data_IF_179125663707
#
_entry.id   IF_179125663707
#
_cell.length_a   1.000
_cell.length_b   1.000
_cell.length_c   1.000
_cell.angle_alpha   90.00
_cell.angle_beta   90.00
_cell.angle_gamma   90.00
#
_symmetry.space_group_name_H-M   'P 1'
#
loop_
_entity.id
_entity.type
_entity.pdbx_description
1 polymer ?
#
# COMPACT_ATOMS: atom_id res chain seq x y z
N UNK A 1 36.23 -35.17 -11.54
CA UNK A 1 35.34 -34.35 -11.67
C UNK A 1 35.57 -32.74 -11.20
N UNK A 2 34.64 -32.28 -11.77
CA UNK A 2 35.03 -30.80 -11.78
C UNK A 2 33.19 -30.67 -10.96
N UNK A 3 33.79 -29.77 -9.53
CA UNK A 3 32.47 -29.23 -9.25
C UNK A 3 31.32 -28.26 -9.95
N UNK A 4 30.66 -28.78 -9.94
CA UNK A 4 29.22 -28.04 -10.38
C UNK A 4 28.76 -27.51 -9.52
N UNK A 5 29.57 -26.30 -8.79
CA UNK A 5 29.18 -25.16 -8.06
C UNK A 5 27.51 -24.47 -8.53
N UNK A 6 26.30 -25.23 -8.35
CA UNK A 6 25.36 -24.78 -8.19
C UNK A 6 25.50 -23.06 -7.87
N UNK A 7 25.38 -22.37 -8.95
CA UNK A 7 25.30 -20.61 -8.85
C UNK A 7 23.69 -20.71 -8.32
N UNK A 8 23.20 -20.39 -6.99
CA UNK A 8 21.96 -20.34 -6.36
C UNK A 8 22.17 -18.70 -6.78
N UNK A 9 21.04 -18.42 -7.69
CA UNK A 9 20.73 -16.86 -7.79
C UNK A 9 20.11 -16.53 -6.62
N UNK A 10 20.68 -15.34 -6.74
CA UNK A 10 20.29 -14.33 -5.05
C UNK A 10 19.15 -13.29 -5.71
N UNK A 11 17.75 -13.27 -4.32
CA UNK A 11 16.89 -12.14 -5.15
C UNK A 11 17.11 -11.40 -3.65
N UNK A 12 17.04 -10.09 -4.16
CA UNK A 12 16.91 -8.91 -3.28
C UNK A 12 15.97 -8.86 -3.55
N UNK A 13 15.04 -8.82 -2.29
CA UNK A 13 13.34 -8.66 -1.92
C UNK A 13 13.27 -7.24 -1.74
N UNK A 14 12.26 -6.54 -2.24
CA UNK A 14 12.23 -4.94 -2.07
C UNK A 14 10.36 -4.54 -1.92
N UNK A 15 10.35 -3.46 -1.41
CA UNK A 15 9.11 -3.25 -1.47
C UNK A 15 8.96 -1.52 -1.60
N UNK A 16 7.62 -1.03 -2.16
CA UNK A 16 7.54 0.52 -2.01
C UNK A 16 5.99 0.49 -2.42
N UNK A 17 5.74 1.82 -2.99
CA UNK A 17 4.00 2.31 -3.59
C UNK A 17 3.93 3.53 -4.45
N UNK A 18 2.99 4.11 -4.82
CA UNK A 18 2.77 5.28 -5.22
C UNK A 18 1.84 5.71 -4.02
N UNK A 19 2.22 6.77 -3.77
CA UNK A 19 1.78 7.29 -2.76
C UNK A 19 1.47 8.73 -3.25
N UNK A 20 0.03 8.84 -2.66
CA UNK A 20 -1.00 9.62 -3.39
C UNK A 20 -2.49 10.55 -2.75
N UNK A 21 -2.16 11.23 -3.11
CA UNK A 21 -3.59 12.49 -2.63
C UNK A 21 -4.78 13.19 -3.16
N UNK A 22 -5.49 13.44 -3.11
CA UNK A 22 -6.99 14.03 -3.55
C UNK A 22 -6.93 14.93 -3.14
N UNK A 23 -6.95 16.25 -4.50
CA UNK A 23 -7.01 17.35 -4.15
C UNK A 23 -8.80 17.74 -4.25
N UNK A 24 -8.96 18.63 -3.36
CA UNK A 24 -10.44 18.97 -3.39
C UNK A 24 -10.96 20.57 -4.50
N UNK A 25 -12.24 20.43 -4.80
CA UNK A 25 -11.97 21.36 -5.51
C UNK A 25 -11.93 23.23 -5.13
N UNK A 26 -11.09 23.12 -3.89
CA UNK A 26 -10.99 24.56 -3.09
C UNK A 26 -9.53 24.75 -2.89
N UNK A 27 -9.08 23.26 -3.51
CA UNK A 27 -7.46 23.25 -3.04
C UNK A 27 -6.77 22.89 -2.09
N UNK A 28 -7.88 22.44 -1.26
CA UNK A 28 -7.20 21.65 0.28
C UNK A 28 -7.17 20.00 -0.07
N UNK A 29 -6.45 19.38 0.27
CA UNK A 29 -6.07 18.33 0.67
C UNK A 29 -7.35 17.62 1.84
N UNK A 30 -7.88 17.08 1.22
CA UNK A 30 -9.02 15.89 2.50
C UNK A 30 -8.41 14.83 3.72
N UNK A 31 -6.89 14.70 3.20
CA UNK A 31 -6.23 14.80 4.60
C UNK A 31 -5.94 15.80 5.54
N UNK A 32 -6.98 15.93 6.76
CA UNK A 32 -7.28 17.28 7.86
C UNK A 32 -6.39 17.49 8.48
N UNK A 33 -5.57 18.43 7.73
CA UNK A 33 -4.61 19.44 8.29
C UNK A 33 -3.11 18.78 8.50
N UNK A 34 -2.91 17.70 7.16
CA UNK A 34 -1.45 17.72 6.97
C UNK A 34 -1.07 19.10 6.21
N UNK A 35 -0.07 19.66 6.89
CA UNK A 35 0.11 21.02 6.03
C UNK A 35 1.20 20.64 4.93
N UNK A 36 0.77 20.62 3.70
CA UNK A 36 1.69 20.76 2.85
C UNK A 36 3.49 21.59 2.92
N UNK A 37 4.15 20.59 2.76
CA UNK A 37 5.50 21.30 2.71
C UNK A 37 5.49 21.86 1.57
N UNK A 38 5.09 23.08 0.96
CA UNK A 38 5.55 23.81 -0.07
C UNK A 38 6.94 23.69 -0.34
N UNK A 39 7.84 23.01 -0.75
CA UNK A 39 9.29 23.11 -1.52
C UNK A 39 10.22 23.72 -0.80
N UNK A 40 10.45 22.86 0.24
CA UNK A 40 11.09 23.90 1.78
C UNK A 40 12.58 23.44 1.19
N UNK A 41 13.25 24.56 1.37
CA UNK A 41 14.72 24.42 0.84
C UNK A 41 15.72 23.79 1.48
N UNK A 42 16.37 23.10 1.57
CA UNK A 42 17.38 22.02 2.19
C UNK A 42 18.30 23.06 3.32
N UNK A 43 17.89 24.07 3.94
CA UNK A 43 18.41 25.22 4.85
C UNK A 43 17.81 24.95 6.21
N UNK A 44 18.42 24.14 7.27
CA UNK A 44 19.08 24.62 8.67
C UNK A 44 19.73 23.52 9.47
N UNK A 45 20.68 24.20 10.26
CA UNK A 45 22.20 24.10 10.35
C UNK A 45 22.04 22.72 11.28
N UNK A 46 23.04 22.24 11.16
CA UNK A 46 23.98 20.84 11.79
C UNK A 46 23.98 21.36 13.31
N UNK A 47 23.96 20.80 14.21
CA UNK A 47 24.03 20.22 15.52
C UNK A 47 24.61 19.60 15.69
N UNK A 48 26.09 19.72 15.64
CA UNK A 48 27.48 18.63 15.88
C UNK A 48 27.91 19.89 16.86
N UNK A 49 28.36 18.92 18.17
CA UNK A 49 28.88 19.63 19.71
C UNK A 49 30.51 20.06 18.91
N UNK A 50 30.56 21.09 19.43
CA UNK A 50 31.79 21.85 19.76
C UNK A 50 33.00 20.94 19.21
N UNK A 51 33.93 21.18 18.74
CA UNK A 51 35.71 21.36 18.48
C UNK A 51 36.20 22.45 17.96
N UNK A 52 37.16 23.42 18.66
CA UNK A 52 37.51 24.25 18.32
C UNK A 52 38.77 24.79 17.25
N UNK A 53 38.80 25.73 16.48
CA UNK A 53 40.64 25.95 15.62
C UNK A 53 40.33 25.83 14.66
N UNK A 54 41.40 26.98 14.03
CA UNK A 54 41.87 26.67 12.53
C UNK A 54 41.37 27.38 11.42
N UNK A 55 41.83 28.89 11.53
CA UNK A 55 41.31 30.05 10.31
C UNK A 55 42.27 29.98 8.82
N UNK A 56 42.00 29.80 8.11
CA UNK A 56 42.89 30.87 7.01
C UNK A 56 41.88 31.42 6.01
N UNK A 57 42.14 32.38 4.94
CA UNK A 57 40.98 33.73 4.11
C UNK A 57 41.86 32.62 2.65
N UNK A 58 41.00 32.69 1.80
CA UNK A 58 41.37 32.76 0.28
C UNK A 58 40.10 33.50 -0.46
N UNK A 59 40.74 33.96 -1.45
CA UNK A 59 40.04 34.86 -2.38
C UNK A 59 40.25 34.72 -3.74
N UNK A 60 38.90 35.07 -4.67
CA UNK A 60 38.89 35.11 -6.29
C UNK A 60 38.08 34.43 -7.08
N UNK A 61 36.62 34.57 -7.57
CA UNK A 61 36.82 35.19 -8.56
C UNK A 61 37.28 34.85 -9.89
N UNK A 62 35.43 34.86 -10.92
CA UNK A 62 35.83 35.10 -12.58
C UNK A 62 35.51 33.71 -13.20
N UNK A 63 35.20 33.42 -14.42
CA UNK A 63 34.25 34.13 -15.26
C UNK A 63 34.55 32.99 -16.40
N UNK A 64 32.78 33.51 -16.94
CA UNK A 64 32.78 33.01 -18.55
C UNK A 64 33.09 33.53 -19.65
N UNK A 65 33.45 33.20 -20.97
CA UNK A 65 32.63 33.12 -22.10
C UNK A 65 31.91 32.05 -22.63
N UNK A 66 30.74 31.72 -23.14
CA UNK A 66 29.64 32.22 -24.00
C UNK A 66 30.41 31.75 -25.46
N UNK A 67 29.08 31.07 -26.49
CA UNK A 67 29.37 30.62 -27.63
C UNK A 67 30.21 31.21 -28.82
N UNK A 68 29.69 30.58 -30.31
CA UNK A 68 28.60 30.34 -31.57
C UNK A 68 27.93 29.44 -32.00
N UNK A 69 26.83 29.99 -32.70
CA UNK A 69 26.17 29.38 -33.84
C UNK A 69 26.14 28.75 -35.16
N UNK A 70 25.82 27.95 -35.71
CA UNK A 70 24.88 27.92 -37.15
C UNK A 70 24.79 26.43 -37.39
N UNK A 71 23.97 26.35 -38.12
CA UNK A 71 22.34 26.52 -39.13
C UNK A 71 22.21 26.04 -40.29
N UNK A 72 21.39 26.07 -40.78
CA UNK A 72 20.71 25.58 -42.43
C UNK A 72 20.67 24.12 -42.44
N UNK A 73 19.97 23.23 -43.15
CA UNK A 73 19.01 23.65 -44.70
C UNK A 73 18.54 22.14 -45.03
N UNK A 74 17.94 21.87 -45.95
CA UNK A 74 16.87 22.85 -46.11
C UNK A 74 15.72 21.50 -47.60
N UNK A 75 14.49 21.55 -47.20
CA UNK A 75 13.21 21.15 -47.98
C UNK A 75 13.32 19.41 -48.56
N UNK A 76 12.00 18.81 -49.05
CA UNK A 76 11.66 18.75 -49.87
C UNK A 76 10.01 17.77 -49.71
N UNK A 77 9.36 18.34 -51.26
CA UNK A 77 8.03 17.82 -51.21
C UNK A 77 7.93 16.75 -51.56
N UNK A 78 6.43 16.33 -52.15
CA UNK A 78 6.28 15.18 -52.94
C UNK A 78 5.37 14.20 -52.76
N UNK A 79 4.13 14.65 -52.96
CA UNK A 79 3.00 13.75 -53.61
C UNK A 79 2.54 12.43 -54.67
N UNK A 80 1.92 11.58 -53.83
CA UNK A 80 1.01 10.57 -55.61
C UNK A 80 -0.42 9.96 -55.08
N UNK A 81 -0.91 9.95 -55.46
CA UNK A 81 -1.84 8.96 -55.32
C UNK A 81 -2.05 7.70 -55.79
N UNK A 82 -3.36 6.93 -54.92
CA UNK A 82 -4.14 5.74 -55.75
C UNK A 82 -3.40 4.25 -55.69
N UNK A 83 -4.30 3.28 -55.64
CA UNK A 83 -5.99 3.05 -55.50
C UNK A 83 -6.30 1.47 -54.66
N UNK A 84 -7.13 1.25 -54.96
CA UNK A 84 -7.59 -0.47 -54.96
C UNK A 84 -7.74 -1.29 -53.80
N UNK A 85 -8.91 -0.96 -53.04
CA UNK A 85 -9.55 -1.86 -52.19
C UNK A 85 -10.08 -3.20 -51.80
N UNK A 86 -10.21 -3.31 -50.58
CA UNK A 86 -10.66 -4.68 -50.28
C UNK A 86 -12.06 -4.42 -49.07
N UNK A 87 -13.40 -4.86 -48.87
CA UNK A 87 -14.21 -4.88 -48.14
C UNK A 87 -14.31 -5.62 -46.85
N UNK A 88 -13.98 -5.78 -45.58
CA UNK A 88 -14.45 -6.64 -44.37
C UNK A 88 -15.37 -5.93 -43.71
N UNK A 89 -16.67 -6.14 -43.39
CA UNK A 89 -17.42 -5.55 -42.16
C UNK A 89 -16.66 -5.65 -40.66
N UNK A 90 -16.75 -4.65 -39.96
CA UNK A 90 -16.65 -4.80 -38.84
C UNK A 90 -18.16 -3.74 -38.39
N UNK A 91 -18.83 -4.47 -37.38
CA UNK A 91 -19.59 -3.62 -36.62
C UNK A 91 -19.11 -3.34 -35.48
N UNK A 92 -18.72 -1.53 -35.42
CA UNK A 92 -18.60 -0.66 -34.84
C UNK A 92 -19.61 -0.97 -33.33
N UNK A 93 -19.36 -1.29 -32.36
CA UNK A 93 -19.73 -0.83 -31.27
C UNK A 93 -20.03 0.47 -30.97
N UNK A 94 -20.75 0.82 -30.58
CA UNK A 94 -21.01 2.34 -30.07
C UNK A 94 -20.58 2.60 -28.53
N UNK A 95 -19.32 2.68 -28.06
CA UNK A 95 -19.13 3.14 -26.80
C UNK A 95 -19.68 3.98 -26.66
N UNK A 96 -20.77 3.79 -25.50
CA UNK A 96 -21.29 5.31 -24.89
C UNK A 96 -20.89 6.06 -24.03
N UNK A 97 -20.10 6.72 -24.81
CA UNK A 97 -19.33 7.45 -23.68
C UNK A 97 -20.04 7.89 -22.68
N UNK A 98 -20.02 7.86 -21.52
CA UNK A 98 -21.03 8.78 -20.27
C UNK A 98 -20.87 10.15 -20.31
N UNK A 99 -21.81 11.11 -20.10
CA UNK A 99 -21.79 12.31 -20.35
C UNK A 99 -20.67 13.03 -19.15
N UNK A 100 -19.80 14.28 -20.13
CA UNK A 100 -18.80 14.58 -19.54
C UNK A 100 -18.96 16.08 -18.42
N UNK A 101 -19.70 15.70 -17.09
CA UNK A 101 -19.87 16.69 -16.29
C UNK A 101 -19.56 16.11 -14.60
N UNK A 102 -18.33 15.17 -15.25
CA UNK A 102 -17.92 15.40 -13.71
C UNK A 102 -16.33 15.29 -13.99
N UNK A 103 -15.62 16.15 -13.55
CA UNK A 103 -14.43 16.24 -13.43
C UNK A 103 -13.28 14.34 -13.31
N UNK A 104 -11.98 14.18 -14.32
CA UNK A 104 -11.68 12.84 -14.38
C UNK A 104 -11.21 12.76 -12.76
N UNK A 105 -11.22 11.26 -12.34
CA UNK A 105 -10.76 11.67 -10.95
C UNK A 105 -9.27 11.66 -11.19
N UNK A 106 -8.98 11.22 -12.45
CA UNK A 106 -6.98 11.49 -12.84
C UNK A 106 -6.96 13.22 -12.26
N UNK A 107 -7.84 14.09 -12.82
CA UNK A 107 -6.99 15.47 -12.84
C UNK A 107 -6.97 16.01 -11.49
N UNK A 108 -7.98 15.03 -10.32
CA UNK A 108 -7.86 15.57 -8.72
C UNK A 108 -6.68 14.72 -8.21
N UNK A 109 -6.08 14.19 -8.60
CA UNK A 109 -5.15 13.04 -8.25
C UNK A 109 -3.55 13.35 -8.61
N UNK A 110 -2.53 13.82 -7.34
CA UNK A 110 -1.00 13.85 -6.98
C UNK A 110 -0.58 12.99 -6.68
N UNK A 111 0.77 12.20 -7.01
CA UNK A 111 1.74 11.49 -6.71
C UNK A 111 2.42 11.96 -6.36
N UNK A 112 3.70 11.16 -5.30
CA UNK A 112 4.83 11.17 -5.13
C UNK A 112 5.84 10.92 -5.73
N UNK A 113 6.77 11.63 -6.42
CA UNK A 113 8.12 11.11 -6.57
C UNK A 113 9.16 11.53 -6.05
N UNK A 114 10.38 10.66 -5.89
CA UNK A 114 11.47 10.86 -5.44
C UNK A 114 12.80 11.21 -6.76
N UNK A 115 13.56 12.02 -5.85
CA UNK A 115 15.25 11.81 -6.92
C UNK A 115 15.78 11.61 -6.22
N UNK A 116 16.72 10.21 -6.76
CA UNK A 116 18.44 9.99 -6.06
C UNK A 116 19.48 10.05 -6.91
N UNK A 117 20.45 10.95 -6.21
CA UNK A 117 21.11 11.56 -6.36
C UNK A 117 22.51 10.92 -7.26
N UNK A 118 22.48 8.93 -6.71
CA UNK A 118 23.21 8.46 -7.05
C UNK A 118 23.23 7.77 -8.21
N UNK A 119 21.62 8.17 -9.03
CA UNK A 119 21.39 7.41 -10.17
C UNK A 119 20.81 8.86 -11.12
N UNK A 120 20.68 10.13 -10.98
CA UNK A 120 19.89 11.06 -11.72
C UNK A 120 18.61 10.54 -12.31
N UNK A 121 18.05 10.37 -10.85
CA UNK A 121 16.50 9.05 -11.56
C UNK A 121 15.61 9.63 -10.51
N UNK A 122 14.54 9.50 -11.26
CA UNK A 122 13.19 9.92 -10.51
C UNK A 122 12.59 8.56 -10.97
N UNK A 123 11.96 7.99 -9.37
CA UNK A 123 11.35 6.73 -9.44
C UNK A 123 10.36 7.33 -8.20
N UNK A 124 9.46 5.61 -7.83
CA UNK A 124 8.54 5.40 -6.90
C UNK A 124 9.69 5.07 -5.81
N UNK A 125 8.67 5.64 -4.18
CA UNK A 125 9.83 5.38 -3.49
C UNK A 125 9.65 3.71 -3.03
N UNK A 126 10.63 3.63 -2.54
CA UNK A 126 11.09 1.95 -2.43
C UNK A 126 12.59 1.48 -1.93
N UNK A 127 12.39 0.70 -0.97
CA UNK A 127 13.67 -0.09 -0.52
C UNK A 127 13.82 -1.33 -0.31
N UNK A 128 14.80 -2.12 0.20
CA UNK A 128 15.04 -3.38 0.23
C UNK A 128 13.92 -3.89 1.87
N UNK A 129 13.95 -5.28 2.12
CA UNK A 129 13.45 -6.08 2.97
C UNK A 129 14.13 -5.84 4.35
N UNK A 130 13.79 -5.50 5.29
CA UNK A 130 15.20 -6.02 6.54
C UNK A 130 15.11 -7.07 7.29
N UNK A 131 16.07 -7.32 7.34
CA UNK A 131 15.87 -9.22 8.32
C UNK A 131 14.42 -9.41 9.09
N UNK A 132 14.13 -10.09 8.47
CA UNK A 132 12.70 -10.47 9.16
C UNK A 132 11.37 -9.63 9.01
N UNK A 133 11.58 -8.45 8.02
CA UNK A 133 10.46 -7.61 7.41
C UNK A 133 9.69 -8.33 6.57
N UNK A 134 8.51 -7.67 6.48
CA UNK A 134 7.43 -8.64 5.60
C UNK A 134 7.39 -7.49 4.18
N UNK A 135 6.96 -8.14 3.12
CA UNK A 135 6.66 -6.49 1.82
C UNK A 135 6.04 -5.38 2.33
N UNK A 136 4.81 -5.74 2.87
CA UNK A 136 3.83 -4.67 3.20
C UNK A 136 4.83 -3.99 4.76
N UNK A 137 5.28 -4.29 5.66
CA UNK A 137 6.05 -3.44 6.54
C UNK A 137 7.12 -2.34 5.81
N UNK A 138 8.23 -3.28 5.17
CA UNK A 138 9.05 -2.23 4.02
C UNK A 138 7.89 -1.28 3.11
N UNK A 139 7.18 -1.48 2.71
CA UNK A 139 6.53 -0.55 1.68
C UNK A 139 5.88 0.20 2.54
N UNK A 140 5.47 0.40 3.88
CA UNK A 140 4.74 1.35 4.32
C UNK A 140 6.30 2.14 5.10
N UNK A 141 7.33 1.65 5.57
CA UNK A 141 8.75 2.21 6.35
C UNK A 141 9.64 2.93 5.23
N UNK A 142 9.49 1.68 3.96
CA UNK A 142 10.58 2.98 3.04
C UNK A 142 9.60 3.91 2.09
N UNK A 143 8.46 3.57 1.89
CA UNK A 143 7.65 5.53 1.84
C UNK A 143 8.07 6.73 2.60
N UNK A 144 8.25 5.66 4.20
CA UNK A 144 7.73 7.23 5.24
C UNK A 144 9.62 7.25 5.72
N UNK A 145 10.69 6.37 4.72
CA UNK A 145 12.20 6.73 5.07
C UNK A 145 12.80 7.75 4.01
N UNK A 146 11.93 7.50 2.60
CA UNK A 146 12.51 8.04 1.45
C UNK A 146 11.47 9.41 1.17
N UNK A 147 9.89 9.67 1.51
CA UNK A 147 9.41 10.43 1.46
C UNK A 147 8.80 11.21 3.13
N UNK A 148 9.20 10.52 3.83
CA UNK A 148 8.95 11.05 5.19
C UNK A 148 7.71 11.47 5.62
N UNK A 149 6.30 11.45 4.79
CA UNK A 149 5.11 11.09 4.95
C UNK A 149 4.81 9.76 5.48
N UNK A 150 4.08 9.88 7.07
CA UNK A 150 3.82 8.40 7.26
C UNK A 150 2.46 8.05 6.40
N UNK A 151 2.41 7.06 6.45
CA UNK A 151 1.31 6.36 5.40
C UNK A 151 0.10 4.94 5.76
N UNK A 152 -0.65 5.19 4.94
CA UNK A 152 -1.66 3.45 5.24
C UNK A 152 -1.37 2.96 3.59
N UNK A 153 -1.35 1.77 3.98
CA UNK A 153 -1.80 0.75 2.78
C UNK A 153 -3.37 0.75 2.04
N UNK A 154 -3.44 1.04 0.73
CA UNK A 154 -4.49 1.00 -0.31
C UNK A 154 -4.27 -0.70 -1.22
N UNK A 155 -5.11 -0.86 -1.81
CA UNK A 155 -5.49 -2.00 -2.37
C UNK A 155 -3.58 -2.10 -3.59
N UNK A 156 -3.60 -3.80 -3.77
CA UNK A 156 -2.12 -3.63 -4.02
C UNK A 156 -2.24 -4.12 -5.89
N UNK A 157 -0.91 -2.96 -6.26
CA UNK A 157 -0.95 -2.60 -7.34
C UNK A 157 -0.25 -3.74 -8.17
N UNK A 158 0.73 -4.88 -8.41
CA UNK A 158 2.04 -5.47 -8.74
C UNK A 158 3.09 -5.16 -7.93
N UNK A 159 4.19 -6.28 -8.81
CA UNK A 159 5.42 -6.57 -8.47
C UNK A 159 6.02 -6.76 -9.99
N UNK A 160 7.34 -6.31 -10.05
CA UNK A 160 8.07 -6.01 -10.75
C UNK A 160 9.58 -6.47 -10.69
N UNK A 161 10.12 -7.57 -11.23
CA UNK A 161 11.18 -8.11 -10.95
C UNK A 161 12.51 -7.47 -12.22
N UNK A 162 13.58 -7.63 -12.01
CA UNK A 162 14.87 -7.14 -13.01
C UNK A 162 15.83 -7.40 -12.45
N UNK A 163 17.48 -8.15 -13.04
CA UNK A 163 18.52 -8.40 -13.09
C UNK A 163 19.14 -6.87 -12.18
N UNK A 164 20.06 -7.12 -11.42
CA UNK A 164 20.31 -5.79 -10.55
C UNK A 164 21.79 -5.15 -10.89
N UNK A 165 22.15 -5.55 -12.74
CA UNK A 165 22.55 -4.83 -13.29
C UNK A 165 22.06 -4.02 -14.39
N UNK A 166 20.81 -3.63 -13.50
CA UNK A 166 19.42 -2.86 -14.64
C UNK A 166 18.78 -2.19 -13.64
N UNK A 167 19.12 -1.72 -12.41
CA UNK A 167 19.36 -0.46 -11.41
C UNK A 167 19.79 0.37 -12.20
N UNK A 168 19.06 1.77 -11.67
CA UNK A 168 19.05 3.15 -12.30
C UNK A 168 19.27 3.44 -13.69
N UNK A 169 18.57 2.00 -14.28
CA UNK A 169 19.00 1.85 -16.67
C UNK A 169 17.28 2.22 -16.72
N UNK A 170 16.91 2.84 -17.79
CA UNK A 170 15.87 3.73 -18.30
C UNK A 170 14.86 2.56 -18.80
N UNK A 171 15.28 1.59 -19.78
CA UNK A 171 14.88 -0.16 -19.94
C UNK A 171 15.31 -0.92 -19.20
N UNK A 172 14.84 -1.39 -18.52
CA UNK A 172 14.80 -2.73 -18.02
C UNK A 172 14.57 -4.17 -18.50
N UNK A 173 15.38 -5.28 -18.99
CA UNK A 173 15.22 -6.29 -20.04
C UNK A 173 15.51 -7.42 -18.95
N UNK A 174 14.32 -8.47 -18.63
CA UNK A 174 14.45 -9.50 -18.38
C UNK A 174 15.25 -10.17 -19.13
N UNK A 175 16.67 -10.64 -18.66
CA UNK A 175 17.41 -11.36 -19.07
C UNK A 175 17.30 -12.79 -18.61
N UNK A 176 18.95 -13.20 -18.46
CA UNK A 176 19.01 -14.50 -18.07
C UNK A 176 18.28 -14.77 -16.69
N UNK A 177 17.90 -16.04 -16.36
CA UNK A 177 17.43 -16.54 -14.60
C UNK A 177 18.43 -16.67 -14.24
N UNK A 178 19.61 -16.94 -14.28
CA UNK A 178 20.88 -17.24 -13.35
C UNK A 178 21.35 -15.81 -13.10
N UNK A 179 20.91 -14.50 -12.92
CA UNK A 179 21.42 -13.71 -12.67
C UNK A 179 20.87 -12.86 -11.64
N UNK A 180 21.21 -12.50 -10.59
CA UNK A 180 21.07 -11.91 -9.29
C UNK A 180 19.65 -11.41 -9.91
N UNK A 181 18.96 -10.86 -9.34
CA UNK A 181 17.56 -9.85 -9.37
C UNK A 181 16.87 -8.93 -8.39
N UNK A 182 16.66 -7.89 -8.58
CA UNK A 182 15.50 -7.52 -7.34
C UNK A 182 13.90 -7.26 -7.57
N UNK A 183 13.40 -8.13 -7.02
CA UNK A 183 12.26 -8.09 -6.95
C UNK A 183 11.58 -7.39 -5.72
N UNK A 184 10.19 -6.51 -6.30
CA UNK A 184 9.69 -5.39 -5.53
C UNK A 184 8.23 -5.56 -5.76
N UNK A 185 7.51 -5.30 -4.79
CA UNK A 185 6.19 -5.42 -4.64
C UNK A 185 5.95 -3.98 -4.61
N UNK A 186 4.88 -3.19 -4.88
CA UNK A 186 4.36 -2.16 -5.09
C UNK A 186 2.64 -2.33 -4.82
N UNK A 187 2.28 -1.15 -4.11
CA UNK A 187 1.05 -0.70 -3.15
C UNK A 187 0.48 0.45 -3.65
N UNK A 188 -0.74 0.96 -4.09
CA UNK A 188 -1.22 2.30 -3.52
C UNK A 188 -1.18 3.13 -1.93
N UNK A 189 -0.88 3.93 -1.68
CA UNK A 189 -0.52 4.53 0.12
C UNK A 189 -1.06 5.74 -0.30
N UNK A 190 -1.74 6.22 1.04
CA UNK A 190 -2.36 7.55 1.65
C UNK A 190 -1.48 8.01 2.79
N UNK A 191 -1.35 9.56 2.43
CA UNK A 191 -1.06 9.75 3.78
C UNK A 191 -1.71 9.21 4.79
N UNK A 192 -1.22 9.83 6.41
CA UNK A 192 -1.67 9.33 7.35
C UNK A 192 -1.86 10.74 8.31
N UNK A 193 -2.17 11.23 8.78
CA UNK A 193 -2.40 12.59 10.04
C UNK A 193 -0.93 12.34 10.65
N UNK A 194 -0.27 13.22 11.50
CA UNK A 194 0.55 13.08 12.18
C UNK A 194 0.16 12.86 13.46
N UNK A 195 -1.15 12.58 14.14
CA UNK A 195 -1.42 12.09 15.35
C UNK A 195 -1.54 10.90 14.97
N UNK A 196 -1.96 10.09 14.04
CA UNK A 196 -2.61 8.75 13.71
C UNK A 196 -1.21 7.88 13.61
N UNK A 197 0.03 9.17 13.16
CA UNK A 197 1.58 8.54 13.31
C UNK A 197 1.37 8.65 14.49
N UNK A 198 1.84 9.10 14.88
CA UNK A 198 2.44 8.92 16.73
C UNK A 198 1.56 7.78 17.32
N UNK A 199 -0.05 7.78 16.70
CA UNK A 199 -0.25 6.35 17.67
C UNK A 199 -0.38 5.12 17.20
N UNK A 200 0.65 5.21 15.61
CA UNK A 200 1.30 3.39 15.18
C UNK A 200 3.03 3.27 15.57
N UNK A 201 3.34 4.62 16.53
CA UNK A 201 5.22 4.15 16.78
C UNK A 201 5.49 3.15 17.24
N UNK A 202 4.95 2.67 18.55
CA UNK A 202 4.74 1.47 18.85
C UNK A 202 4.06 0.12 18.33
N UNK A 203 2.97 0.65 17.76
CA UNK A 203 2.57 -0.61 16.72
C UNK A 203 3.09 -1.30 15.57
N UNK A 204 3.91 -0.06 14.75
CA UNK A 204 4.97 -0.16 13.81
C UNK A 204 6.53 -0.48 14.00
N UNK A 205 6.45 0.37 14.10
CA UNK A 205 7.91 0.86 14.94
C UNK A 205 8.47 1.75 14.34
N UNK A 206 9.94 2.08 14.43
CA UNK A 206 10.91 3.19 13.66
C UNK A 206 10.66 3.47 12.72
N UNK A 207 10.60 4.79 12.18
CA UNK A 207 10.69 5.31 10.71
C UNK A 207 11.79 6.25 10.75
N UNK A 208 12.92 6.23 9.52
CA UNK A 208 14.37 7.11 10.15
C UNK A 208 13.88 7.67 8.58
N UNK A 209 14.59 9.00 8.63
CA UNK A 209 14.40 9.76 7.61
C UNK A 209 15.90 9.27 6.46
N UNK A 210 15.46 9.06 5.41
CA UNK A 210 16.87 9.16 4.48
C UNK A 210 18.05 9.86 4.35
N UNK A 211 18.82 9.40 4.31
CA UNK A 211 19.57 10.84 4.13
C UNK A 211 20.09 11.51 2.64
N UNK A 212 20.57 12.43 2.40
CA UNK A 212 20.74 13.32 1.37
C UNK A 212 20.84 12.54 0.14
N UNK A 213 22.19 11.97 0.59
CA UNK A 213 23.13 10.83 -0.58
C UNK A 213 21.74 9.86 -1.10
N UNK A 214 21.15 9.33 -0.54
CA UNK A 214 19.99 8.40 -0.88
C UNK A 214 18.79 8.96 -1.79
N UNK A 215 18.07 10.28 -1.03
CA UNK A 215 17.05 10.89 -1.25
C UNK A 215 17.33 12.71 -1.41
N UNK A 216 17.24 13.38 -2.49
CA UNK A 216 17.69 14.60 -2.42
C UNK A 216 16.48 15.55 -2.67
N UNK A 217 15.75 14.96 -3.47
CA UNK A 217 14.62 15.63 -3.96
C UNK A 217 13.37 14.83 -3.88
N UNK A 218 11.87 15.52 -3.62
CA UNK A 218 10.65 15.04 -3.54
C UNK A 218 9.31 15.99 -3.92
N UNK A 219 9.31 15.50 -5.52
CA UNK A 219 7.74 15.97 -5.69
C UNK A 219 6.41 15.76 -5.68
N UNK A 220 5.30 16.45 -5.81
CA UNK A 220 3.88 15.99 -5.87
C UNK A 220 3.75 16.60 -7.34
N UNK A 221 3.29 15.67 -8.28
CA UNK A 221 2.80 16.23 -9.69
C UNK A 221 1.75 14.90 -10.33
N UNK A 222 0.84 15.74 -10.99
CA UNK A 222 -0.35 14.88 -11.46
C UNK A 222 0.14 13.62 -12.01
N UNK A 223 -0.74 12.68 -12.53
CA UNK A 223 -0.96 11.40 -13.23
C UNK A 223 -0.18 11.85 -14.47
N UNK A 224 -0.40 12.56 -15.26
CA UNK A 224 -0.24 12.66 -16.39
C UNK A 224 1.54 13.10 -16.64
N UNK A 225 2.04 13.74 -15.73
CA UNK A 225 3.43 14.78 -15.61
C UNK A 225 4.29 13.45 -15.06
N UNK A 226 3.93 12.54 -13.83
CA UNK A 226 4.68 11.32 -13.58
C UNK A 226 4.77 10.30 -14.52
N UNK A 227 4.09 10.24 -15.99
CA UNK A 227 4.17 9.41 -16.91
C UNK A 227 5.57 9.89 -17.97
N UNK A 228 5.54 11.46 -17.56
CA UNK A 228 6.80 11.73 -18.29
C UNK A 228 8.14 11.82 -17.45
N UNK A 229 7.87 12.14 -16.45
CA UNK A 229 9.19 12.39 -15.69
C UNK A 229 9.49 11.34 -14.58
N UNK A 230 9.39 10.19 -14.60
CA UNK A 230 9.61 9.24 -14.26
C UNK A 230 10.59 8.24 -15.02
N UNK A 231 11.63 7.98 -14.81
CA UNK A 231 12.96 7.22 -15.37
C UNK A 231 12.77 6.03 -16.14
N UNK A 232 12.26 5.03 -15.27
CA UNK A 232 12.48 3.88 -15.93
C UNK A 232 11.35 3.55 -16.34
N UNK A 233 10.89 2.53 -17.02
CA UNK A 233 9.81 2.01 -17.96
C UNK A 233 9.08 1.58 -16.82
N UNK A 234 9.34 0.31 -15.82
CA UNK A 234 9.06 -0.20 -15.08
C UNK A 234 8.09 0.16 -14.26
N UNK A 235 8.43 1.67 -14.24
CA UNK A 235 7.89 2.85 -13.10
C UNK A 235 6.55 3.01 -13.52
N UNK A 236 6.16 3.52 -15.22
CA UNK A 236 5.54 3.48 -15.55
C UNK A 236 4.68 2.57 -15.86
N UNK A 237 4.69 1.28 -15.92
CA UNK A 237 4.31 0.18 -15.85
C UNK A 237 3.19 0.27 -14.20
N UNK A 238 3.85 -0.37 -13.47
CA UNK A 238 2.86 0.14 -11.77
C UNK A 238 2.24 1.26 -11.88
N UNK A 239 2.37 2.60 -13.08
CA UNK A 239 1.58 3.87 -13.07
C UNK A 239 0.65 3.60 -14.01
N UNK A 240 0.79 2.52 -14.68
CA UNK A 240 -0.53 1.89 -15.49
C UNK A 240 -1.52 1.59 -14.73
N UNK A 241 -0.72 0.42 -13.66
CA UNK A 241 -1.77 -0.56 -13.04
C UNK A 241 -2.32 0.64 -11.69
N UNK A 242 -1.99 1.83 -11.20
CA UNK A 242 -2.48 2.52 -10.46
C UNK A 242 -3.83 3.25 -11.04
N UNK A 243 -3.46 3.70 -12.54
CA UNK A 243 -4.57 3.99 -13.16
C UNK A 243 -5.64 3.33 -13.39
N UNK A 244 -5.16 1.78 -13.58
CA UNK A 244 -6.26 1.15 -13.61
C UNK A 244 -6.93 1.16 -12.36
N UNK A 245 -6.09 0.61 -10.63
CA UNK A 245 -7.22 0.99 -9.99
C UNK A 245 -7.76 2.03 -9.57
N UNK A 246 -7.87 3.27 -10.21
CA UNK A 246 -8.80 4.90 -10.19
C UNK A 246 -9.54 4.21 -10.48
N UNK A 247 -9.86 3.68 -11.77
CA UNK A 247 -10.77 3.01 -12.63
C UNK A 247 -11.51 2.27 -11.91
N UNK A 248 -11.29 1.50 -11.16
CA UNK A 248 -12.02 0.59 -10.34
C UNK A 248 -12.71 1.07 -8.86
N UNK A 249 -12.36 2.54 -8.88
CA UNK A 249 -12.65 3.16 -8.05
C UNK A 249 -11.90 3.38 -6.52
N UNK A 250 -10.71 2.93 -6.50
CA UNK A 250 -9.69 3.13 -5.24
C UNK A 250 -9.14 3.85 -5.14
N UNK A 251 -10.24 5.43 -5.54
CA UNK A 251 -9.46 6.58 -4.61
C UNK A 251 -10.15 6.39 -3.38
N UNK A 252 -11.40 6.22 -3.36
CA UNK A 252 -12.79 6.50 -2.75
C UNK A 252 -12.59 4.77 -1.22
N UNK A 253 -11.88 3.63 -1.58
CA UNK A 253 -11.77 2.70 -1.34
C UNK A 253 -11.62 2.53 0.22
N UNK A 254 -12.57 2.31 1.23
CA UNK A 254 -12.10 2.32 2.59
C UNK A 254 -11.64 0.44 3.20
N UNK A 255 -11.39 0.57 3.96
CA UNK A 255 -10.42 -0.55 4.41
C UNK A 255 -10.83 -1.46 5.57
N UNK A 256 -10.78 -2.47 5.42
CA UNK A 256 -11.48 -3.52 6.90
C UNK A 256 -10.57 -4.35 6.65
N UNK A 257 -10.05 -4.88 7.93
CA UNK A 257 -9.23 -5.91 8.55
C UNK A 257 -10.19 -7.01 9.19
N UNK A 258 -10.62 -8.38 8.29
CA UNK A 258 -11.20 -9.23 9.31
C UNK A 258 -9.87 -10.02 9.47
N UNK A 259 -9.68 -9.84 11.09
CA UNK A 259 -9.02 -10.83 12.39
C UNK A 259 -9.38 -12.23 12.86
N UNK A 260 -8.60 -12.92 12.36
CA UNK A 260 -8.97 -14.59 13.32
C UNK A 260 -8.19 -14.27 14.59
N UNK A 261 -8.83 -14.81 15.61
CA UNK A 261 -8.59 -14.83 17.07
C UNK A 261 -6.98 -15.76 16.84
N UNK A 262 -6.26 -15.30 17.57
CA UNK A 262 -4.75 -15.92 17.98
C UNK A 262 -5.42 -17.36 18.65
N UNK A 263 -4.63 -18.26 19.02
CA UNK A 263 -4.09 -19.76 19.18
C UNK A 263 -5.07 -19.84 20.55
N UNK A 264 -6.38 -20.10 20.93
CA UNK A 264 -6.64 -20.20 21.64
C UNK A 264 -6.15 -21.74 22.93
N UNK A 265 -6.28 -21.88 23.97
CA UNK A 265 -6.41 -22.76 24.84
C UNK A 265 -7.72 -24.37 24.25
N UNK A 266 -7.17 -25.22 24.70
CA UNK A 266 -8.08 -26.77 23.89
C UNK A 266 -9.45 -26.49 24.79
N UNK A 267 -10.43 -26.84 24.02
CA UNK A 267 -12.01 -26.90 24.53
C UNK A 267 -11.88 -27.97 25.49
N UNK A 268 -11.09 -28.99 25.69
CA UNK A 268 -10.81 -29.95 26.55
C UNK A 268 -10.18 -30.16 27.89
N UNK A 269 -9.24 -29.32 27.76
CA UNK A 269 -8.54 -28.78 28.96
C UNK A 269 -8.60 -27.66 29.63
N UNK A 270 -9.16 -26.63 28.93
CA UNK A 270 -10.23 -25.67 29.40
C UNK A 270 -11.32 -25.80 30.74
N UNK A 271 -11.11 -25.07 31.84
CA UNK A 271 -12.34 -26.03 32.92
C UNK A 271 -13.31 -24.39 33.08
N UNK A 272 -12.98 -23.61 32.10
CA UNK A 272 -14.01 -22.49 32.66
C UNK A 272 -15.10 -22.50 31.68
N UNK A 273 -15.80 -21.16 31.38
CA UNK A 273 -16.68 -21.23 30.39
C UNK A 273 -15.99 -21.20 28.82
N UNK A 274 -16.64 -21.14 27.49
CA UNK A 274 -16.06 -20.82 26.30
C UNK A 274 -16.29 -19.11 25.92
N UNK A 275 -16.41 -18.40 26.42
CA UNK A 275 -16.28 -17.17 26.52
C UNK A 275 -14.97 -16.45 27.10
N UNK A 276 -14.93 -17.25 28.36
CA UNK A 276 -13.66 -16.96 28.97
C UNK A 276 -12.24 -17.66 28.76
N UNK A 277 -12.20 -18.24 27.56
CA UNK A 277 -11.05 -19.04 27.11
C UNK A 277 -10.16 -18.05 26.71
N UNK A 278 -8.56 -17.95 27.07
CA UNK A 278 -7.81 -17.31 27.11
C UNK A 278 -7.03 -17.86 25.72
N UNK A 279 -6.12 -17.08 25.30
CA UNK A 279 -4.64 -17.20 24.20
C UNK A 279 -3.65 -17.84 24.70
N UNK A 280 -2.98 -18.98 24.40
CA UNK A 280 -1.87 -19.41 24.73
C UNK A 280 -0.82 -18.63 24.43
N UNK A 281 0.33 -18.72 25.31
CA UNK A 281 1.85 -17.84 25.10
C UNK A 281 2.20 -17.62 24.05
N UNK A 282 1.70 -19.09 22.92
CA UNK A 282 2.17 -18.94 21.41
C UNK A 282 1.21 -18.09 21.08
N UNK A 283 -0.16 -18.42 21.10
CA UNK A 283 -1.30 -17.04 20.88
C UNK A 283 -0.57 -16.07 21.03
N UNK A 284 -0.54 -15.57 22.21
CA UNK A 284 -0.32 -14.00 22.44
C UNK A 284 1.23 -13.65 21.82
N UNK A 285 1.95 -14.58 21.68
CA UNK A 285 3.36 -13.90 20.07
C UNK A 285 2.74 -13.75 19.24
N UNK A 286 1.95 -14.81 18.47
CA UNK A 286 1.93 -14.77 16.94
C UNK A 286 0.66 -13.31 17.13
N UNK A 287 -0.31 -13.15 18.04
CA UNK A 287 -1.16 -11.56 17.96
C UNK A 287 -0.02 -10.58 18.16
N UNK A 288 1.06 -10.61 18.99
CA UNK A 288 1.90 -9.27 19.15
C UNK A 288 2.74 -9.29 17.75
N UNK A 289 3.47 -10.11 17.15
CA UNK A 289 4.16 -10.24 15.43
C UNK A 289 2.91 -9.80 14.68
N UNK A 290 1.46 -9.94 15.09
CA UNK A 290 0.76 -9.44 13.86
C UNK A 290 0.38 -7.62 14.26
N UNK A 291 0.59 -7.15 15.02
CA UNK A 291 0.02 -5.80 15.52
C UNK A 291 0.96 -4.96 14.00
N UNK A 292 2.72 -5.42 14.12
CA UNK A 292 2.95 -4.25 12.57
C UNK A 292 2.77 -4.73 11.09
N UNK A 293 2.07 -5.85 11.25
CA UNK A 293 1.33 -5.97 9.66
C UNK A 293 -0.19 -5.35 9.48
N UNK A 294 -0.62 -5.19 10.60
CA UNK A 294 -1.66 -4.34 11.12
C UNK A 294 -2.14 -2.63 11.11
N UNK A 295 -0.45 -2.49 11.49
CA UNK A 295 -0.44 -0.78 11.46
C UNK A 295 0.33 -0.43 10.05
N UNK A 296 0.55 -1.62 9.28
CA UNK A 296 0.81 -0.85 7.98
C UNK A 296 -0.75 -0.48 7.29
N UNK A 297 -2.25 -0.38 7.71
CA UNK A 297 -3.08 -0.29 7.39
C UNK A 297 -4.27 1.37 7.80
N UNK A 298 -3.05 1.28 9.22
CA UNK A 298 -3.87 2.38 10.01
C UNK A 298 -5.02 2.32 11.06
N UNK A 299 -5.28 1.16 11.65
CA UNK A 299 -6.83 0.89 12.18
C UNK A 299 -6.55 1.26 13.32
N UNK A 300 -7.96 2.38 12.61
CA UNK A 300 -8.34 3.63 14.12
C UNK A 300 -9.37 3.24 14.43
N UNK A 301 -10.32 2.11 14.01
CA UNK A 301 -11.02 1.40 14.77
C UNK A 301 -11.09 0.22 15.11
N UNK A 302 -10.89 -0.11 16.62
CA UNK A 302 -10.64 -1.94 16.91
C UNK A 302 -12.23 -2.01 17.25
N UNK A 303 -12.87 -3.38 16.57
CA UNK A 303 -14.05 -4.03 17.17
C UNK A 303 -13.65 -5.53 17.55
N UNK A 304 -14.35 -6.44 18.32
CA UNK A 304 -14.05 -7.67 18.78
C UNK A 304 -15.31 -8.42 18.98
N UNK A 305 -15.21 -9.47 18.83
CA UNK A 305 -16.21 -10.21 20.09
C UNK A 305 -15.54 -10.25 21.20
N UNK A 306 -16.83 -10.00 22.25
CA UNK A 306 -17.05 -9.95 23.71
C UNK A 306 -15.85 -11.65 24.71
N UNK A 307 -15.59 -12.63 23.62
CA UNK A 307 -14.81 -13.31 24.41
C UNK A 307 -13.46 -13.18 24.38
N UNK A 308 -13.08 -13.56 25.10
CA UNK A 308 -11.30 -13.49 25.84
C UNK A 308 -10.72 -13.13 24.66
N UNK A 309 -10.00 -14.74 24.03
CA UNK A 309 -9.29 -15.04 23.29
C UNK A 309 -9.57 -13.74 21.75
N UNK A 310 -10.51 -13.12 21.54
CA UNK A 310 -10.66 -12.34 20.64
C UNK A 310 -9.94 -10.85 21.20
N UNK A 311 -10.47 -10.35 22.02
CA UNK A 311 -9.80 -9.44 22.91
C UNK A 311 -8.29 -9.50 23.00
N UNK A 312 -7.90 -10.13 23.63
CA UNK A 312 -6.66 -10.74 24.02
C UNK A 312 -5.86 -10.40 22.64
N UNK A 313 -6.47 -11.18 21.24
CA UNK A 313 -5.48 -10.96 19.91
C UNK A 313 -5.26 -9.78 19.65
N UNK A 314 -6.56 -8.51 20.12
CA UNK A 314 -5.75 -7.10 19.67
C UNK A 314 -5.88 -6.60 20.90
N UNK A 315 -5.94 -7.23 22.08
CA UNK A 315 -5.20 -6.06 23.29
C UNK A 315 -3.84 -5.19 23.14
N UNK A 316 -3.03 -5.66 22.67
CA UNK A 316 -2.00 -4.85 22.41
C UNK A 316 -1.49 -3.58 21.55
N UNK A 317 -2.08 -3.88 20.29
CA UNK A 317 -2.57 -3.19 19.43
C UNK A 317 -3.54 -1.79 20.11
N UNK A 318 -4.41 -2.05 20.59
CA UNK A 318 -5.35 -1.47 21.07
C UNK A 318 -5.11 -0.45 22.65
N UNK A 319 -3.68 -1.36 22.92
CA UNK A 319 -2.52 -0.38 24.15
C UNK A 319 -2.35 0.65 23.50
N UNK A 320 -1.36 -0.15 22.66
CA UNK A 320 -0.03 0.90 21.79
C UNK A 320 -1.03 1.77 20.85
N UNK A 321 -2.13 1.78 20.36
CA UNK A 321 -2.67 2.52 19.37
C UNK A 321 -3.54 3.68 20.13
N UNK A 322 -3.82 3.57 21.73
CA UNK A 322 -5.10 3.86 22.44
C UNK A 322 -6.21 4.22 21.74
N UNK A 323 -6.42 2.64 21.46
CA UNK A 323 -7.50 3.35 20.45
C UNK A 323 -8.26 1.73 21.11
N UNK A 324 -10.00 2.08 21.45
CA UNK A 324 -10.70 1.15 22.49
C UNK A 324 -11.42 0.49 21.97
N UNK A 325 -10.97 -0.95 22.43
CA UNK A 325 -11.77 -2.38 21.64
C UNK A 325 -13.44 -1.88 21.78
N UNK A 326 -14.29 -1.95 20.59
CA UNK A 326 -15.64 -2.08 20.64
C UNK A 326 -16.24 -3.35 20.11
N UNK A 327 -17.00 -4.18 21.51
CA UNK A 327 -17.06 -5.16 21.61
C UNK A 327 -18.48 -5.68 20.84
N UNK A 328 -18.55 -6.54 20.01
CA UNK A 328 -19.84 -7.04 19.24
C UNK A 328 -20.74 -8.07 19.46
N UNK A 329 -21.36 -8.38 20.29
CA UNK A 329 -21.75 -9.44 21.08
C UNK A 329 -22.64 -10.51 20.08
N UNK A 330 -23.04 -9.84 18.98
CA UNK A 330 -23.65 -10.42 17.50
C UNK A 330 -22.48 -11.41 16.91
N UNK A 331 -21.56 -11.08 17.33
CA UNK A 331 -19.91 -11.89 16.45
C UNK A 331 -19.53 -12.94 17.75
N UNK A 332 -19.84 -13.50 18.35
CA UNK A 332 -19.48 -14.66 19.24
C UNK A 332 -20.11 -15.70 18.25
N UNK A 333 -19.88 -16.84 18.94
CA UNK A 333 -19.56 -18.48 18.11
C UNK A 333 -21.55 -18.65 18.88
N UNK A 334 -21.98 -18.25 19.73
CA UNK A 334 -22.96 -18.85 20.09
C UNK A 334 -23.95 -17.72 19.19
N UNK A 335 -24.52 -16.53 19.62
CA UNK A 335 -24.87 -15.68 18.58
C UNK A 335 -25.11 -15.74 17.30
N UNK A 336 -24.17 -16.30 16.65
CA UNK A 336 -23.90 -16.75 15.32
C UNK A 336 -24.43 -18.01 14.58
N UNK A 337 -24.31 -18.97 15.98
CA UNK A 337 -25.01 -20.39 16.09
C UNK A 337 -26.48 -20.23 16.36
N UNK A 338 -27.56 -19.19 16.54
CA UNK A 338 -28.69 -19.24 17.05
C UNK A 338 -28.90 -18.02 15.38
N UNK A 339 -28.25 -17.26 15.17
CA UNK A 339 -28.88 -16.03 13.71
C UNK A 339 -28.00 -15.41 13.13
N UNK A 340 -27.10 -16.58 12.05
CA UNK A 340 -26.41 -15.93 11.49
C UNK A 340 -26.32 -14.84 10.90
N UNK A 341 -28.01 -14.56 10.10
CA UNK A 341 -27.85 -13.45 9.72
C UNK A 341 -27.85 -11.83 10.37
N UNK A 342 -28.00 -12.12 11.74
CA UNK A 342 -27.83 -11.05 12.96
C UNK A 342 -26.16 -10.76 12.33
N UNK A 343 -25.58 -11.61 12.66
CA UNK A 343 -23.99 -11.57 12.61
C UNK A 343 -23.46 -10.68 11.53
N UNK A 344 -24.14 -11.12 10.06
CA UNK A 344 -23.60 -10.48 9.05
C UNK A 344 -24.59 -8.91 9.05
N UNK A 345 -25.74 -8.91 9.29
CA UNK A 345 -25.82 -7.14 9.11
C UNK A 345 -24.99 -6.36 10.72
N UNK A 346 -24.32 -7.17 11.41
CA UNK A 346 -23.70 -6.79 12.50
C UNK A 346 -22.40 -5.99 12.09
N UNK A 347 -22.09 -6.82 11.25
CA UNK A 347 -20.57 -6.77 10.18
C UNK A 347 -20.69 -5.66 9.09
N UNK A 348 -21.93 -5.91 8.37
CA UNK A 348 -22.89 -5.22 7.39
C UNK A 348 -22.52 -3.56 7.75
N UNK A 349 -22.92 -2.80 9.57
CA UNK A 349 -22.29 -1.90 10.04
C UNK A 349 -21.39 -1.35 9.67
N UNK A 350 -20.35 -2.26 10.19
CA UNK A 350 -19.04 -1.87 10.37
C UNK A 350 -18.29 -2.08 9.08
N UNK A 351 -19.04 -2.13 7.77
CA UNK A 351 -18.58 -2.06 6.71
C UNK A 351 -19.18 -0.40 6.40
N UNK A 352 -20.47 -0.88 6.60
CA UNK A 352 -21.30 1.18 6.54
C UNK A 352 -20.40 2.44 7.21
N UNK A 353 -20.07 1.97 8.79
CA UNK A 353 -19.46 3.00 9.43
C UNK A 353 -17.54 3.01 8.87
N UNK A 354 -17.09 1.69 8.43
CA UNK A 354 -15.85 2.38 7.79
C UNK A 354 -15.77 3.13 6.85
N UNK A 355 -17.13 2.65 5.44
CA UNK A 355 -17.16 3.68 4.32
C UNK A 355 -17.56 5.42 4.71
N UNK A 356 -18.75 5.21 5.77
CA UNK A 356 -18.67 7.20 5.90
C UNK A 356 -17.77 7.91 6.99
N UNK A 357 -16.56 6.41 7.30
CA UNK A 357 -15.95 7.54 8.82
C UNK A 357 -14.22 7.68 8.03
N UNK A 358 -14.25 7.19 6.48
CA UNK A 358 -12.75 7.24 5.95
C UNK A 358 -11.90 6.67 6.51
N UNK A 359 -11.85 5.32 7.17
CA UNK A 359 -11.39 5.13 8.46
C UNK A 359 -11.07 3.62 8.68
N UNK A 360 -9.68 3.04 8.72
CA UNK A 360 -9.45 1.89 8.50
C UNK A 360 -9.99 0.82 9.68
N UNK A 361 -11.27 -0.18 9.71
CA UNK A 361 -11.85 -0.52 11.01
C UNK A 361 -10.97 -2.05 10.78
N UNK A 362 -10.75 -2.39 11.90
CA UNK A 362 -10.35 -3.92 12.68
C UNK A 362 -10.85 -4.69 13.06
N UNK A 363 -11.00 -5.96 13.13
CA UNK A 363 -12.49 -6.42 13.21
C UNK A 363 -12.19 -7.66 14.25
N UNK A 364 -11.94 -8.54 14.97
CA UNK A 364 -11.14 -9.59 15.31
C UNK A 364 -12.63 -11.07 15.98
N UNK A 365 -12.86 -12.09 15.17
CA UNK A 365 -13.89 -12.60 14.84
C UNK A 365 -13.38 -14.43 14.96
N UNK A 366 -14.11 -15.32 15.51
CA UNK A 366 -14.00 -16.36 15.33
C UNK A 366 -13.89 -17.36 13.90
N UNK A 367 -13.23 -18.15 13.77
CA UNK A 367 -13.28 -18.89 12.76
C UNK A 367 -14.82 -19.45 11.54
N UNK A 368 -15.85 -20.10 12.38
CA UNK A 368 -17.77 -20.26 11.97
C UNK A 368 -17.93 -19.00 11.72
N UNK A 369 -17.70 -17.80 12.46
CA UNK A 369 -18.39 -16.35 11.96
C UNK A 369 -17.41 -16.19 10.92
N UNK A 370 -16.19 -15.93 10.90
CA UNK A 370 -15.44 -16.13 9.16
C UNK A 370 -15.96 -16.50 8.13
N UNK A 371 -16.24 -17.61 8.54
CA UNK A 371 -17.24 -18.76 7.83
C UNK A 371 -18.17 -17.98 6.72
N UNK A 372 -19.28 -17.54 7.85
CA UNK A 372 -20.39 -17.38 7.41
C UNK A 372 -20.34 -15.94 6.94
N UNK A 373 -19.44 -14.88 7.28
CA UNK A 373 -19.40 -13.43 6.38
C UNK A 373 -18.77 -14.04 5.23
N UNK A 374 -17.46 -14.84 5.33
CA UNK A 374 -17.17 -14.97 3.75
C UNK A 374 -18.18 -15.43 2.76
N UNK A 375 -19.14 -16.17 3.46
CA UNK A 375 -20.45 -16.23 2.13
C UNK A 375 -21.04 -15.44 1.70
N UNK A 376 -21.20 -14.17 2.04
CA UNK A 376 -21.59 -13.21 1.98
C UNK A 376 -21.06 -12.13 1.35
N UNK A 377 -20.19 -12.29 1.50
CA UNK A 377 -18.67 -11.11 0.93
C UNK A 377 -18.28 -11.54 -0.24
N UNK A 378 -18.46 -12.96 -0.69
CA UNK A 378 -18.23 -13.47 -1.91
C UNK A 378 -19.33 -12.95 -3.26
N UNK A 379 -20.30 -12.30 -2.55
CA UNK A 379 -21.30 -11.97 -3.97
C UNK A 379 -21.24 -10.42 -4.23
N UNK A 380 -20.19 -9.83 -3.18
CA UNK A 380 -19.69 -8.27 -2.94
C UNK A 380 -18.57 -7.86 -3.76
N UNK A 381 -17.76 -9.24 -4.17
CA UNK A 381 -16.75 -8.94 -4.86
C UNK A 381 -16.92 -8.43 -6.27
N UNK A 382 -15.73 -7.59 -6.82
CA UNK A 382 -16.09 -6.94 -7.52
C UNK A 382 -15.60 -7.83 -9.10
N UNK A 383 -14.90 -8.93 -8.45
CA UNK A 383 -14.53 -9.90 -9.87
C UNK A 383 -14.14 -11.39 -9.10
N UNK A 384 -14.83 -12.40 -9.91
CA UNK A 384 -14.72 -13.47 -10.04
C UNK A 384 -13.37 -14.24 -9.35
N UNK A 385 -12.38 -13.43 -9.63
CA UNK A 385 -11.08 -13.46 -8.94
C UNK A 385 -10.92 -13.28 -7.53
N UNK A 386 -11.47 -12.42 -7.01
CA UNK A 386 -11.43 -12.24 -5.44
C UNK A 386 -12.49 -13.06 -4.63
N UNK A 387 -13.55 -12.83 -5.73
CA UNK A 387 -14.32 -14.42 -4.83
C UNK A 387 -13.41 -16.16 -4.64
N UNK A 388 -12.45 -16.07 -5.60
CA UNK A 388 -11.37 -17.04 -5.26
C UNK A 388 -10.29 -16.67 -4.27
N UNK A 389 -10.30 -15.95 -4.08
CA UNK A 389 -9.55 -15.49 -2.46
C UNK A 389 -10.32 -15.59 -1.27
N UNK A 390 -11.69 -15.35 -0.75
CA UNK A 390 -11.99 -15.83 0.14
C UNK A 390 -12.68 -17.23 -0.05
N UNK A 391 -11.92 -18.20 0.78
CA UNK A 391 -11.89 -19.68 1.09
C UNK A 391 -13.52 -20.02 1.02
N UNK A 392 -13.40 -20.43 0.08
CA UNK A 392 -14.79 -20.95 0.20
C UNK A 392 -15.49 -22.04 1.54
N UNK A 393 -13.94 -22.59 2.37
CA UNK A 393 -13.97 -23.70 3.46
C UNK A 393 -12.98 -23.81 4.32
N UNK A 394 -13.36 -24.40 5.10
CA UNK A 394 -12.60 -24.89 6.62
C UNK A 394 -11.43 -25.45 5.96
N UNK A 395 -10.41 -24.99 6.78
CA UNK A 395 -10.59 -23.91 7.48
C UNK A 395 -9.71 -22.46 6.53
N UNK A 396 -10.94 -21.57 6.85
CA UNK A 396 -11.17 -20.44 5.90
C UNK A 396 -10.00 -19.43 6.17
N UNK A 397 -9.13 -19.45 7.64
CA UNK A 397 -7.85 -18.36 7.44
C UNK A 397 -7.47 -18.90 8.77
N UNK A 398 -5.90 -18.83 9.07
CA UNK A 398 -5.22 -19.66 9.79
C UNK A 398 -5.87 -18.39 11.34
N UNK A 399 -5.28 -19.60 12.34
CA UNK A 399 -5.50 -18.48 13.83
C UNK A 399 -4.11 -17.55 13.42
N UNK A 400 -4.55 -16.22 14.08
CA UNK A 400 -3.55 -14.99 14.27
C UNK A 400 -3.32 -14.55 12.85
N UNK A 401 -4.43 -14.85 12.33
CA UNK A 401 -4.08 -14.01 10.71
C UNK A 401 -5.35 -13.10 10.80
N UNK A 402 -4.72 -12.08 9.23
CA UNK A 402 -6.01 -11.26 8.98
C UNK A 402 -6.14 -11.10 7.23
N UNK A 403 -7.50 -10.97 6.66
CA UNK A 403 -7.68 -10.23 5.36
C UNK A 403 -7.92 -8.80 5.29
N UNK A 404 -7.16 -7.90 4.89
CA UNK A 404 -7.44 -6.68 4.70
C UNK A 404 -8.28 -6.65 3.25
N UNK A 405 -9.44 -6.24 3.15
CA UNK A 405 -10.80 -5.74 2.12
C UNK A 405 -10.62 -4.50 1.75
N UNK A 406 -10.38 -4.06 0.83
CA UNK A 406 -10.57 -2.85 0.16
C UNK A 406 -12.08 -2.62 -0.83
N UNK A 407 -13.06 -1.53 0.35
CA UNK A 407 -14.46 -1.82 -0.09
C UNK A 407 -14.58 -0.28 -0.76
N UNK A 408 -15.74 -0.46 -1.38
CA UNK A 408 -15.93 1.12 -2.35
C UNK A 408 -17.68 0.84 -2.26
N UNK A 409 -17.93 1.96 -1.86
CA UNK A 409 -19.31 2.12 -2.11
C UNK A 409 -20.15 1.74 -3.36
N UNK A 410 -21.53 1.73 -3.60
CA UNK A 410 -21.83 1.39 -4.83
C UNK A 410 -23.90 1.58 -4.69
N UNK A 411 -24.39 2.13 -5.96
CA UNK A 411 -25.62 2.14 -6.01
C UNK A 411 -26.38 0.86 -5.88
N UNK A 412 -25.46 -0.32 -5.13
CA UNK A 412 -25.87 -1.69 -5.47
C UNK A 412 -25.60 -1.99 -3.99
N UNK A 413 -25.04 -1.24 -3.09
CA UNK A 413 -24.42 -1.44 -1.78
C UNK A 413 -22.75 -1.96 -2.27
N UNK A 414 -22.30 -1.78 -0.98
CA UNK A 414 -20.27 -2.38 -0.87
C UNK A 414 -19.85 -2.96 -1.67
N UNK A 415 -18.58 -2.80 -2.47
CA UNK A 415 -17.99 -3.92 -3.05
C UNK A 415 -16.77 -3.72 -2.95
N UNK A 416 -16.08 -5.40 -2.91
CA UNK A 416 -14.97 -5.39 -2.77
C UNK A 416 -13.58 -5.52 -4.15
N UNK A 417 -12.73 -4.85 -3.65
CA UNK A 417 -12.43 -4.48 -5.32
C UNK A 417 -10.81 -5.03 -4.97
N UNK A 418 -10.20 -5.38 -3.67
CA UNK A 418 -9.06 -5.92 -3.39
C UNK A 418 -9.09 -6.99 -1.78
N UNK A 419 -7.76 -8.13 -1.91
CA UNK A 419 -8.48 -9.05 -0.80
C UNK A 419 -6.84 -9.04 -0.65
N UNK A 420 -6.38 -8.43 0.45
CA UNK A 420 -4.67 -8.80 1.12
C UNK A 420 -4.91 -9.77 2.12
N UNK A 421 -4.16 -11.01 2.19
CA UNK A 421 -3.98 -11.86 3.14
C UNK A 421 -2.74 -11.12 3.87
N UNK A 422 -2.77 -10.91 5.46
CA UNK A 422 -1.94 -10.22 6.76
C UNK A 422 -1.32 -11.77 7.42
N UNK A 423 -0.58 -12.02 7.34
CA UNK A 423 -0.10 -13.36 8.63
C UNK A 423 1.41 -12.40 9.63
N UNK A 424 1.60 -12.98 10.41
CA UNK A 424 2.55 -12.41 10.87
C UNK A 424 3.92 -13.32 10.83
N UNK A 425 4.81 -12.53 11.10
CA UNK A 425 6.23 -13.10 10.35
C UNK A 425 6.60 -13.60 12.15
N UNK A 426 6.53 -15.08 12.41
CA UNK A 426 6.64 -15.88 13.91
C UNK A 426 7.62 -16.21 14.08
N UNK A 427 8.70 -16.53 14.56
CA UNK A 427 10.13 -16.99 14.38
C UNK A 427 9.96 -18.23 15.37
#
# INVERSE_FOLDING_TARGET
>A
MRGMGSNVRHIVEAAGGILYRIIDEDGSDDAGSAASPANVPSDYPDISPNADAGASEGIGESSRPEEPTAADGTTADGTKNDDAAAGKHSRKSKHHRPPVDQPDILDRIEVCIVHRPKYDDWSWPKGKLELNESHRHAAVREIGEETGLSVQLGPYLGEVEYPLSEEGRKTRRSTDRSLDTKHILYWMAQPISPTDAEHLIDAFGPVHRADVGEIDDIIWVSVIEARKILSHSTDKDILALFVDRLQEGAAEAQNILIVRHAKAEARKTWKGTDANRPITPRGAAAAYALNRELACYNPTRLATSPWIRCQETLHVLSWQTDRPMHHLDALTEDAFAENPDRAWQCFLEEIRHTLAGRKTTAICMHRPVIGGIFEHLRDLCASGALTKRLIAKSPYMPTATAVALFVVDSPQGPRIIDIQKVAPLVY
#
